data_IF_988197220275
#
_entry.id   IF_988197220275
#
_cell.length_a   1.000
_cell.length_b   1.000
_cell.length_c   1.000
_cell.angle_alpha   90.00
_cell.angle_beta   90.00
_cell.angle_gamma   90.00
#
_symmetry.space_group_name_H-M   'P 1'
#
loop_
_entity.id
_entity.type
_entity.pdbx_description
1 polymer ?
#
# COMPACT_ATOMS: atom_id res chain seq x y z
N UNK A 1 -18.05 6.19 -15.85
CA UNK A 1 -17.26 5.21 -16.12
C UNK A 1 -15.80 5.39 -15.16
N UNK A 2 -15.62 4.98 -13.54
CA UNK A 2 -14.53 5.36 -13.14
C UNK A 2 -13.14 4.80 -13.42
N UNK A 3 -12.61 5.60 -14.46
CA UNK A 3 -10.95 5.19 -14.93
C UNK A 3 -10.06 4.48 -13.35
N UNK A 4 -9.98 3.22 -13.45
CA UNK A 4 -8.96 2.91 -12.36
C UNK A 4 -8.05 1.48 -13.38
N UNK A 5 -6.87 1.49 -13.11
CA UNK A 5 -5.99 1.05 -13.64
C UNK A 5 -6.42 -0.75 -13.57
N UNK A 6 -6.37 -1.75 -14.34
CA UNK A 6 -6.75 -2.71 -13.90
C UNK A 6 -5.84 -3.81 -13.43
N UNK A 7 -5.06 -3.36 -12.78
CA UNK A 7 -4.81 -4.60 -11.25
C UNK A 7 -5.68 -3.93 -9.86
N UNK A 8 -6.47 -3.32 -10.30
CA UNK A 8 -7.36 -3.35 -8.92
C UNK A 8 -8.20 -4.20 -9.50
N UNK A 9 -8.82 -3.94 -10.40
CA UNK A 9 -9.58 -5.10 -10.89
C UNK A 9 -9.37 -6.68 -10.57
N UNK A 10 -8.13 -6.91 -10.86
CA UNK A 10 -7.74 -7.92 -10.72
C UNK A 10 -7.21 -8.34 -9.18
N UNK A 11 -6.70 -7.55 -8.31
CA UNK A 11 -6.87 -7.65 -6.99
C UNK A 11 -8.38 -8.07 -6.33
N UNK A 12 -9.42 -7.31 -6.60
CA UNK A 12 -10.56 -7.64 -6.48
C UNK A 12 -11.53 -8.71 -6.92
N UNK A 13 -10.89 -9.38 -8.39
CA UNK A 13 -11.69 -10.52 -8.69
C UNK A 13 -10.58 -11.62 -7.65
N UNK A 14 -9.20 -11.75 -7.72
CA UNK A 14 -8.62 -12.31 -6.37
C UNK A 14 -9.28 -12.32 -4.72
N UNK A 15 -9.93 -11.09 -4.50
CA UNK A 15 -10.46 -11.29 -3.27
C UNK A 15 -12.24 -12.15 -3.13
N UNK A 16 -12.61 -11.52 -4.44
CA UNK A 16 -13.52 -12.32 -4.68
C UNK A 16 -13.61 -13.43 -4.81
N UNK A 17 -12.61 -14.34 -5.31
CA UNK A 17 -12.27 -15.64 -5.18
C UNK A 17 -12.44 -16.28 -4.00
N UNK A 18 -11.31 -15.80 -3.58
CA UNK A 18 -11.04 -15.40 -1.58
C UNK A 18 -12.13 -16.09 -0.90
N UNK A 19 -13.10 -14.97 -0.96
CA UNK A 19 -14.86 -15.38 -0.72
C UNK A 19 -15.30 -16.44 -0.79
N UNK A 20 -15.43 -16.45 -2.31
CA UNK A 20 -16.21 -17.55 -2.40
C UNK A 20 -15.56 -19.05 -2.37
N UNK A 21 -14.26 -19.00 -2.04
CA UNK A 21 -13.51 -20.40 -1.27
C UNK A 21 -13.44 -20.62 0.04
N UNK A 22 -13.93 -19.29 1.11
CA UNK A 22 -13.70 -19.43 2.31
C UNK A 22 -15.32 -19.98 2.20
N UNK A 23 -16.20 -18.86 2.00
CA UNK A 23 -18.00 -19.76 1.85
C UNK A 23 -18.24 -21.24 1.49
N UNK A 24 -17.45 -21.28 0.88
CA UNK A 24 -17.27 -23.17 0.29
C UNK A 24 -16.80 -23.56 1.33
N UNK A 25 -16.12 -23.37 1.63
CA UNK A 25 -15.14 -24.31 3.33
C UNK A 25 -16.61 -24.20 4.47
N UNK A 26 -17.07 -23.34 4.49
CA UNK A 26 -17.93 -22.70 5.90
C UNK A 26 -19.38 -23.89 5.40
N UNK A 27 -19.65 -24.05 4.52
CA UNK A 27 -20.80 -24.84 3.81
C UNK A 27 -20.46 -26.37 4.53
N UNK A 28 -18.82 -26.52 4.40
CA UNK A 28 -18.97 -28.51 4.68
C UNK A 28 -18.57 -28.34 6.06
N UNK A 29 -17.74 -27.73 7.11
CA UNK A 29 -17.13 -27.05 8.60
C UNK A 29 -17.59 -25.95 8.97
N UNK A 30 -18.32 -26.09 10.16
CA UNK A 30 -18.89 -25.03 10.52
C UNK A 30 -17.61 -23.80 11.03
N UNK A 31 -17.27 -22.86 10.45
CA UNK A 31 -16.26 -22.12 10.80
C UNK A 31 -16.62 -20.64 11.53
N UNK A 32 -16.38 -20.71 12.86
CA UNK A 32 -16.44 -19.43 13.20
C UNK A 32 -16.16 -18.31 12.85
N UNK A 33 -17.28 -17.20 13.01
CA UNK A 33 -17.13 -15.88 12.87
C UNK A 33 -15.40 -15.32 12.59
N UNK A 34 -15.06 -15.40 14.07
CA UNK A 34 -13.31 -14.77 14.66
C UNK A 34 -12.06 -15.74 13.21
N UNK A 35 -12.60 -16.84 12.99
CA UNK A 35 -11.84 -17.30 12.01
C UNK A 35 -11.75 -16.66 10.66
N UNK A 36 -13.00 -16.33 10.30
CA UNK A 36 -12.87 -15.85 8.73
C UNK A 36 -12.83 -14.59 8.72
N UNK A 37 -12.70 -13.63 10.27
CA UNK A 37 -12.68 -12.25 10.34
C UNK A 37 -11.35 -12.36 10.04
N UNK A 38 -10.48 -13.45 10.79
CA UNK A 38 -8.88 -13.40 11.01
C UNK A 38 -8.17 -13.60 9.58
N UNK A 39 -8.57 -14.31 8.79
CA UNK A 39 -8.39 -14.71 7.35
C UNK A 39 -9.00 -13.52 6.20
N UNK A 40 -9.67 -12.61 6.59
CA UNK A 40 -9.65 -11.70 5.93
C UNK A 40 -9.10 -10.15 6.30
N UNK A 41 -8.67 -10.07 7.47
CA UNK A 41 -7.62 -9.09 7.70
C UNK A 41 -6.33 -9.14 7.20
N UNK A 42 -5.80 -10.91 7.11
CA UNK A 42 -4.65 -11.31 6.89
C UNK A 42 -4.94 -10.88 4.93
N UNK A 43 -5.39 -11.41 4.49
CA UNK A 43 -5.67 -11.19 2.90
C UNK A 43 -5.68 -10.01 2.27
N UNK A 44 -6.77 -8.96 3.41
CA UNK A 44 -6.55 -7.46 2.85
C UNK A 44 -5.35 -6.39 3.33
N UNK A 45 -4.72 -7.47 4.37
CA UNK A 45 -3.09 -6.44 4.85
C UNK A 45 -2.07 -6.97 3.87
N UNK A 46 -2.24 -8.25 3.41
CA UNK A 46 -1.21 -9.12 2.01
C UNK A 46 -1.62 -7.60 1.09
N UNK A 47 -2.89 -7.94 0.44
CA UNK A 47 -3.10 -7.02 -1.03
C UNK A 47 -2.48 -5.29 -0.80
N UNK A 48 -2.85 -5.17 0.47
CA UNK A 48 -2.64 -3.70 0.20
C UNK A 48 -0.79 -3.30 0.81
N UNK A 49 -0.19 -4.06 1.19
CA UNK A 49 0.83 -4.42 1.32
C UNK A 49 1.80 -4.66 -0.20
N UNK A 50 1.11 -5.36 -0.97
CA UNK A 50 1.49 -5.81 -2.53
C UNK A 50 1.36 -4.77 -3.32
N UNK A 51 0.31 -3.81 -3.08
CA UNK A 51 -0.04 -2.49 -3.71
C UNK A 51 1.43 -1.37 -3.36
N UNK A 52 2.00 -1.19 -2.28
CA UNK A 52 3.37 -0.54 -2.07
C UNK A 52 4.36 -1.10 -2.45
N UNK A 53 3.99 -2.67 -2.31
CA UNK A 53 5.61 -3.48 -3.22
C UNK A 53 5.64 -2.60 -5.00
N UNK A 54 4.44 -3.05 -5.40
CA UNK A 54 3.86 -2.60 -6.61
C UNK A 54 4.13 -1.04 -6.98
N UNK A 55 3.92 -0.21 -6.00
CA UNK A 55 4.15 1.78 -6.21
C UNK A 55 5.73 1.74 -6.35
N UNK A 56 6.35 1.25 -5.24
CA UNK A 56 8.27 1.22 -4.88
C UNK A 56 8.77 0.57 -6.05
N UNK A 57 8.00 0.07 -6.86
CA UNK A 57 8.81 -0.89 -8.39
C UNK A 57 8.72 -0.03 -9.42
N UNK A 58 7.85 1.23 -9.42
CA UNK A 58 7.82 2.11 -10.45
C UNK A 58 8.70 3.18 -10.26
N UNK A 59 9.86 2.89 -11.67
CA UNK A 59 10.85 3.14 -12.67
C UNK A 59 10.61 4.68 -11.81
N UNK A 60 9.17 5.28 -12.42
CA UNK A 60 8.77 6.86 -12.74
C UNK A 60 7.41 6.94 -12.01
N UNK A 61 7.50 8.38 -11.61
CA UNK A 61 6.22 8.69 -10.79
C UNK A 61 5.67 9.66 -10.80
N UNK A 62 5.16 9.90 -12.22
CA UNK A 62 4.43 11.75 -12.33
C UNK A 62 3.61 11.82 -11.19
N UNK A 63 3.01 13.42 -11.96
CA UNK A 63 2.24 13.74 -10.97
C UNK A 63 0.28 13.33 -11.26
N UNK A 64 0.56 12.90 -12.80
CA UNK A 64 -0.79 12.35 -12.97
C UNK A 64 -0.86 10.64 -12.22
N UNK A 65 0.52 10.11 -12.65
CA UNK A 65 0.78 8.92 -11.89
C UNK A 65 -0.20 8.88 -10.35
N UNK A 66 0.45 9.34 -10.17
CA UNK A 66 0.36 9.64 -7.96
C UNK A 66 -0.99 10.11 -7.69
N UNK A 67 -1.75 10.89 -8.72
CA UNK A 67 -3.06 10.95 -8.46
C UNK A 67 -3.91 9.47 -9.31
N UNK A 68 -3.28 8.92 -10.12
CA UNK A 68 -3.84 8.16 -10.20
C UNK A 68 -3.90 6.47 -9.39
N UNK A 69 -2.64 6.54 -8.59
CA UNK A 69 -2.53 5.51 -7.60
C UNK A 69 -3.43 6.37 -6.07
N UNK A 70 -3.86 7.18 -6.09
CA UNK A 70 -4.65 7.81 -4.85
C UNK A 70 -6.38 7.65 -5.38
N UNK A 71 -6.36 7.43 -6.65
CA UNK A 71 -7.83 7.25 -7.20
C UNK A 71 -8.11 5.61 -7.50
N UNK A 72 -6.87 4.85 -7.77
CA UNK A 72 -7.19 3.43 -7.88
C UNK A 72 -7.58 3.06 -5.92
N UNK A 73 -6.86 3.42 -5.03
CA UNK A 73 -6.83 2.88 -4.05
C UNK A 73 -7.91 3.04 -3.30
N UNK A 74 -8.71 4.02 -3.56
CA UNK A 74 -10.25 4.56 -3.35
C UNK A 74 -11.15 3.80 -3.81
N UNK A 75 -11.05 3.34 -5.22
CA UNK A 75 -11.95 2.50 -5.76
C UNK A 75 -11.69 0.97 -5.62
N UNK A 76 -10.41 0.54 -5.22
CA UNK A 76 -10.81 -0.38 -4.64
C UNK A 76 -10.96 -0.58 -2.66
N UNK A 77 -10.97 0.77 -2.50
CA UNK A 77 -11.51 0.71 -0.59
C UNK A 77 -13.21 0.79 -0.95
N UNK A 78 -13.89 1.02 -1.61
CA UNK A 78 -14.90 1.14 -1.91
C UNK A 78 -15.77 0.03 -2.68
N UNK A 79 -14.55 -0.61 -3.12
CA UNK A 79 -15.77 -1.74 -3.87
C UNK A 79 -15.27 -3.36 -2.92
N UNK A 80 -13.94 -3.34 -1.86
CA UNK A 80 -13.95 -4.30 -1.09
C UNK A 80 -14.58 -3.60 0.24
N UNK A 81 -14.86 -2.82 0.57
CA UNK A 81 -15.90 -1.99 1.63
C UNK A 81 -17.22 -3.34 1.22
N UNK A 82 -17.36 -3.30 0.14
CA UNK A 82 -18.83 -4.69 0.03
C UNK A 82 -18.26 -5.85 -0.29
N UNK A 83 -17.26 -6.21 -0.18
CA UNK A 83 -16.67 -8.10 -0.17
C UNK A 83 -16.61 -7.77 1.50
N UNK A 84 -16.05 -7.21 2.40
CA UNK A 84 -16.07 -7.72 3.61
C UNK A 84 -16.68 -6.74 4.59
N UNK A 85 -16.77 -6.88 5.90
CA UNK A 85 -17.21 -6.26 6.82
C UNK A 85 -16.11 -5.61 7.61
N UNK A 86 -14.91 -5.91 7.33
CA UNK A 86 -13.24 -5.86 8.43
C UNK A 86 -13.36 -4.42 8.45
N UNK A 87 -13.87 -4.04 9.07
CA UNK A 87 -13.49 -2.18 9.35
C UNK A 87 -12.60 -2.02 10.76
N UNK A 88 -11.71 -1.36 11.21
CA UNK A 88 -11.18 -0.66 9.95
C UNK A 88 -10.31 -1.48 8.75
N UNK A 89 -10.78 -1.01 7.39
CA UNK A 89 -9.16 -2.28 6.97
C UNK A 89 -7.66 -1.93 6.95
N UNK A 90 -7.42 -2.92 7.28
CA UNK A 90 -6.23 -3.34 7.54
C UNK A 90 -5.20 -2.80 7.02
N UNK A 91 -4.09 -2.45 7.03
CA UNK A 91 -3.25 -1.54 6.31
C UNK A 91 -3.25 -0.42 5.55
N UNK A 92 -4.75 0.25 5.63
CA UNK A 92 -5.32 1.60 4.63
C UNK A 92 -4.39 2.30 5.09
N UNK A 93 -3.83 3.17 6.12
CA UNK A 93 -2.79 4.09 6.39
C UNK A 93 -1.85 3.99 5.73
N UNK A 94 -1.15 2.80 6.05
CA UNK A 94 0.21 2.12 4.95
C UNK A 94 0.06 2.34 3.55
N UNK A 95 -0.82 2.19 3.13
CA UNK A 95 -1.09 2.33 1.33
C UNK A 95 -0.98 4.35 1.50
N UNK A 96 -2.37 4.80 1.71
CA UNK A 96 -2.61 6.55 1.81
C UNK A 96 -1.32 7.13 2.63
N UNK A 97 -0.44 6.07 3.65
CA UNK A 97 0.63 7.35 3.65
C UNK A 97 2.06 7.59 2.94
N UNK A 98 1.68 6.19 1.95
CA UNK A 98 3.27 6.14 1.09
C UNK A 98 2.71 7.11 -0.45
N UNK A 99 1.54 7.05 -0.50
CA UNK A 99 1.30 7.88 -1.80
C UNK A 99 1.58 8.98 -1.31
N UNK A 100 0.98 9.46 -0.39
CA UNK A 100 1.00 10.76 0.14
C UNK A 100 2.68 11.45 0.13
N UNK A 101 2.88 10.68 0.64
CA UNK A 101 4.73 11.31 0.75
C UNK A 101 5.41 11.40 -0.24
N UNK A 102 4.93 11.33 -1.91
CA UNK A 102 5.52 12.09 -2.53
C UNK A 102 4.91 13.24 -2.57
N UNK A 103 3.77 14.02 -1.58
CA UNK A 103 4.07 15.49 -1.89
C UNK A 103 4.67 15.70 -0.86
N UNK A 104 5.66 15.44 0.55
CA UNK A 104 5.92 16.17 1.37
C UNK A 104 7.61 17.29 1.09
N UNK A 105 7.58 18.40 1.74
CA UNK A 105 8.81 18.62 1.29
C UNK A 105 9.84 18.44 2.18
N UNK A 106 11.07 18.37 1.39
CA UNK A 106 12.38 17.44 2.02
C UNK A 106 12.54 17.45 3.79
N UNK A 107 12.17 18.68 3.99
CA UNK A 107 12.22 18.66 6.05
C UNK A 107 11.06 17.33 6.68
N UNK A 108 9.69 17.68 5.62
CA UNK A 108 8.76 16.86 6.31
C UNK A 108 9.09 15.09 5.95
N UNK A 109 9.13 15.04 4.83
CA UNK A 109 9.85 13.62 3.89
C UNK A 109 11.30 13.43 5.12
N UNK A 110 11.94 14.12 5.88
CA UNK A 110 12.97 13.62 6.12
C UNK A 110 12.58 12.88 7.71
N UNK A 111 11.58 14.15 7.83
CA UNK A 111 10.90 13.63 9.57
C UNK A 111 10.25 12.02 9.28
N UNK A 112 9.43 11.86 8.31
CA UNK A 112 8.53 10.54 7.85
C UNK A 112 9.23 9.88 7.36
N UNK A 113 10.55 9.89 6.84
CA UNK A 113 11.45 8.56 7.12
C UNK A 113 11.82 7.93 8.56
N UNK A 114 12.02 8.85 9.21
CA UNK A 114 12.85 8.37 10.47
C UNK A 114 11.44 7.91 11.48
N UNK A 115 10.50 8.31 11.62
CA UNK A 115 9.65 7.84 12.29
C UNK A 115 8.77 6.38 12.31
N UNK A 116 9.15 6.37 10.40
CA UNK A 116 8.40 5.24 9.99
C UNK A 116 9.37 3.83 10.18
N UNK A 117 8.87 2.65 10.31
CA UNK A 117 9.51 1.69 10.65
C UNK A 117 8.82 0.44 9.66
N UNK A 118 7.27 0.68 9.16
CA UNK A 118 6.86 -0.62 8.75
C UNK A 118 7.11 -0.51 7.00
N UNK A 119 8.03 0.60 6.35
CA UNK A 119 8.45 0.73 5.11
C UNK A 119 9.89 -0.31 5.15
N UNK A 120 10.12 -1.06 4.57
CA UNK A 120 11.24 -1.68 3.81
C UNK A 120 12.21 -0.19 3.54
N UNK A 121 13.98 -0.04 3.40
CA UNK A 121 14.37 0.46 2.63
C UNK A 121 14.59 0.07 1.56
N UNK A 122 14.27 -0.63 0.66
CA UNK A 122 14.31 -0.64 -0.92
C UNK A 122 12.78 0.53 -1.28
N UNK A 123 11.65 0.11 -0.01
CA UNK A 123 10.64 1.22 -0.58
C UNK A 123 10.57 2.37 -0.73
N UNK A 124 11.32 2.78 0.48
CA UNK A 124 11.99 4.31 0.97
C UNK A 124 12.67 5.35 -0.21
N UNK A 125 13.83 4.06 -0.39
CA UNK A 125 15.14 4.61 -1.58
C UNK A 125 14.01 5.11 -2.67
N UNK A 126 13.39 4.03 -3.11
CA UNK A 126 12.59 4.35 -4.60
C UNK A 126 11.28 5.32 -4.34
N UNK A 127 10.80 5.66 -3.36
CA UNK A 127 10.07 6.99 -3.05
C UNK A 127 11.09 8.45 -3.17
N UNK A 128 12.12 8.46 -2.30
CA UNK A 128 13.04 9.17 -2.32
C UNK A 128 13.38 9.40 -4.03
N UNK A 129 13.71 8.51 -4.42
CA UNK A 129 14.28 9.02 -6.07
C UNK A 129 13.44 9.26 -7.32
N UNK A 130 12.15 9.35 -6.82
CA UNK A 130 10.88 9.41 -8.25
C UNK A 130 10.28 10.91 -6.94
N UNK A 131 10.91 11.85 -6.24
CA UNK A 131 10.45 13.03 -6.11
C UNK A 131 11.14 14.03 -6.67
N UNK A 132 10.40 14.98 -7.17
CA UNK A 132 10.99 15.44 -8.13
C UNK A 132 11.21 16.81 -7.69
N UNK A 133 10.42 17.43 -6.85
CA UNK A 133 10.79 18.84 -6.12
C UNK A 133 12.21 18.73 -5.08
N UNK A 134 12.32 17.54 -4.93
CA UNK A 134 13.46 17.76 -4.22
C UNK A 134 14.87 17.88 -4.65
N UNK A 135 15.76 18.56 -4.59
CA UNK A 135 17.25 18.72 -5.48
C UNK A 135 18.23 17.05 -5.53
N UNK A 136 19.22 16.95 -6.14
CA UNK A 136 19.71 15.70 -6.15
C UNK A 136 20.68 15.84 -5.05
N UNK A 137 21.23 16.73 -3.95
CA UNK A 137 22.03 16.79 -3.05
C UNK A 137 21.06 16.11 -1.83
N UNK A 138 20.07 16.40 -1.50
CA UNK A 138 18.87 16.56 -0.91
C UNK A 138 18.53 15.24 -0.76
N UNK A 139 17.92 14.71 -2.15
CA UNK A 139 17.87 13.29 -2.28
C UNK A 139 19.19 12.30 -1.80
N UNK A 140 20.08 12.66 -2.08
CA UNK A 140 21.44 11.88 -2.09
C UNK A 140 21.33 11.53 0.10
N UNK A 141 21.24 12.73 0.54
CA UNK A 141 21.24 12.44 1.84
C UNK A 141 19.91 12.05 2.95
N UNK A 142 18.45 11.81 2.03
CA UNK A 142 17.93 11.33 2.69
C UNK A 142 18.36 9.44 2.40
N UNK A 143 18.08 9.21 0.99
CA UNK A 143 19.50 7.82 0.43
C UNK A 143 20.08 7.53 1.57
N UNK A 144 21.40 8.18 1.72
CA UNK A 144 21.87 7.62 2.59
C UNK A 144 21.28 7.58 4.40
N UNK A 145 20.65 8.11 4.97
CA UNK A 145 19.95 8.34 5.79
C UNK A 145 19.15 6.75 6.17
N UNK A 146 18.63 6.84 5.05
CA UNK A 146 17.74 5.48 4.95
C UNK A 146 18.71 3.66 4.96
N UNK A 147 20.12 4.12 4.26
CA UNK A 147 20.86 2.82 4.29
C UNK A 147 21.40 2.88 5.61
N UNK A 148 21.74 3.72 6.34
CA UNK A 148 22.74 4.00 7.96
C UNK A 148 21.59 3.70 9.09
N UNK A 149 20.40 3.65 8.81
CA UNK A 149 19.14 3.09 9.56
C UNK A 149 19.07 1.71 9.92
N UNK A 150 19.26 1.16 8.03
CA UNK A 150 19.24 -0.14 7.72
C UNK A 150 20.21 -0.66 8.44
N UNK A 151 21.63 -0.90 8.07
CA UNK A 151 22.38 -1.08 9.24
C UNK A 151 22.61 -1.26 10.36
N UNK A 152 21.72 -0.63 10.76
CA UNK A 152 21.52 -0.40 12.81
C UNK A 152 20.15 -1.66 12.93
N UNK A 153 19.96 -2.43 12.49
CA UNK A 153 19.00 -2.86 12.82
C UNK A 153 19.42 -4.38 12.30
#
# INVERSE_FOLDING_TARGET
MSQHNNYVDVILRELQVFSNRLNGVSRRVPLPEAVSKVMWEHVIGLANRTLVEGYASAKKCTNEGRALMQLDFQQLLMKLEKLTNIRPIPEREFVDAYIKAYYLPETQLELWIRDRREYSPKQLISLINCVDHINKRGRQRLVAMVEESANRR
#
